data_IF_518043528747
#
_entry.id   IF_518043528747
#
_cell.length_a   1.000
_cell.length_b   1.000
_cell.length_c   1.000
_cell.angle_alpha   90.00
_cell.angle_beta   90.00
_cell.angle_gamma   90.00
#
_symmetry.space_group_name_H-M   'P 1'
#
loop_
_entity.id
_entity.type
_entity.pdbx_description
1 polymer ?
#
# COMPACT_ATOMS: atom_id res chain seq x y z
N UNK A 1 -11.35 -6.31 35.75
CA UNK A 1 -10.46 -6.36 34.52
C UNK A 1 -10.99 -5.70 33.76
N UNK A 2 -10.58 -4.28 33.12
CA UNK A 2 -10.76 -3.72 31.99
C UNK A 2 -10.22 -4.31 30.79
N UNK A 3 -11.56 -4.94 29.59
CA UNK A 3 -10.94 -5.37 28.63
C UNK A 3 -10.60 -4.26 27.49
N UNK A 4 -9.56 -3.99 27.52
CA UNK A 4 -9.40 -2.81 26.28
C UNK A 4 -9.02 -3.53 25.27
N UNK A 5 -9.80 -4.29 24.66
CA UNK A 5 -10.23 -4.45 23.24
C UNK A 5 -10.01 -2.78 22.48
N UNK A 6 -9.01 -2.67 22.47
CA UNK A 6 -8.31 -1.90 21.23
C UNK A 6 -8.84 -2.77 19.25
N UNK A 7 -10.34 -2.77 19.57
CA UNK A 7 -10.14 -3.16 18.27
C UNK A 7 -10.26 -1.84 17.49
N UNK A 8 -9.00 -1.51 17.09
CA UNK A 8 -8.56 -0.27 16.33
C UNK A 8 -9.25 -0.83 14.86
N UNK A 9 -10.35 0.06 14.68
CA UNK A 9 -11.02 -0.42 13.43
C UNK A 9 -10.54 0.60 12.12
N UNK A 10 -10.57 0.08 10.84
CA UNK A 10 -10.41 1.15 10.14
C UNK A 10 -10.65 2.20 9.84
N UNK A 11 -9.63 3.59 9.68
CA UNK A 11 -9.82 4.71 10.11
C UNK A 11 -9.57 5.53 8.66
N UNK A 12 -10.64 5.34 7.55
CA UNK A 12 -9.86 5.86 6.44
C UNK A 12 -10.11 7.21 6.31
N UNK A 13 -9.57 8.45 5.91
CA UNK A 13 -9.45 9.82 6.37
C UNK A 13 -10.43 9.77 4.87
N UNK A 14 -10.10 9.27 3.73
CA UNK A 14 -10.81 9.54 2.52
C UNK A 14 -11.25 8.23 2.10
N UNK A 15 -12.32 8.12 1.52
CA UNK A 15 -13.31 6.78 0.28
C UNK A 15 -12.09 6.41 -0.56
N UNK A 16 -11.48 5.10 -0.53
CA UNK A 16 -10.93 4.43 -1.63
C UNK A 16 -11.68 4.31 -3.31
N UNK A 17 -11.49 4.55 -3.88
CA UNK A 17 -11.87 4.52 -5.67
C UNK A 17 -11.60 2.91 -6.18
N UNK A 18 -12.28 2.39 -6.21
CA UNK A 18 -12.13 1.11 -7.01
C UNK A 18 -12.54 1.40 -8.67
N UNK A 19 -11.17 0.91 -9.73
CA UNK A 19 -11.43 1.07 -10.86
C UNK A 19 -11.42 0.17 -11.48
N UNK A 20 -12.51 -0.36 -11.93
CA UNK A 20 -12.62 -1.78 -12.92
C UNK A 20 -13.35 -1.28 -14.42
N UNK A 21 -14.25 -2.12 -15.32
CA UNK A 21 -15.03 -1.34 -15.94
C UNK A 21 -15.95 0.02 -16.14
N UNK A 22 -16.34 -0.01 -14.42
CA UNK A 22 -16.76 1.26 -13.78
C UNK A 22 -15.65 1.34 -13.10
N UNK A 23 -16.64 2.83 -11.97
CA UNK A 23 -15.76 3.15 -10.59
C UNK A 23 -16.95 3.49 -10.05
N UNK A 24 -16.15 2.64 -8.56
CA UNK A 24 -17.29 3.42 -7.43
C UNK A 24 -15.86 3.30 -6.41
N UNK A 25 -17.04 3.48 -5.16
CA UNK A 25 -15.74 3.81 -3.56
C UNK A 25 -16.13 2.73 -2.26
N UNK A 26 -15.25 3.06 -1.92
CA UNK A 26 -14.89 1.89 -1.01
C UNK A 26 -15.08 2.85 0.39
N UNK A 27 -15.99 3.24 0.99
CA UNK A 27 -15.94 3.82 2.46
C UNK A 27 -15.71 3.15 3.69
N UNK A 28 -15.15 3.97 4.47
CA UNK A 28 -14.29 3.51 6.11
C UNK A 28 -15.82 2.70 6.54
N UNK A 29 -17.40 2.84 6.13
CA UNK A 29 -18.24 2.38 6.78
C UNK A 29 -17.84 0.73 6.54
N UNK A 30 -18.32 0.73 4.79
CA UNK A 30 -17.99 -1.03 4.15
C UNK A 30 -16.71 -1.65 5.11
N UNK A 31 -15.71 -0.39 5.13
CA UNK A 31 -14.20 -1.07 5.23
C UNK A 31 -14.64 -1.74 6.82
N UNK A 32 -15.36 -1.31 7.83
CA UNK A 32 -15.53 -1.83 9.20
C UNK A 32 -16.01 -2.97 9.54
N UNK A 33 -17.26 -3.09 8.23
CA UNK A 33 -18.26 -4.56 8.18
C UNK A 33 -16.85 -5.54 7.70
N UNK A 34 -16.07 -5.12 7.16
CA UNK A 34 -14.94 -6.38 6.60
C UNK A 34 -14.52 -6.81 7.67
N UNK A 35 -13.65 -8.47 7.37
CA UNK A 35 -13.13 -9.43 7.87
C UNK A 35 -11.63 -8.80 8.48
N UNK A 36 -11.26 -8.51 9.98
CA UNK A 36 -9.79 -7.90 10.19
C UNK A 36 -8.89 -8.78 10.76
N UNK A 37 -7.70 -8.97 10.28
CA UNK A 37 -6.56 -10.37 10.06
C UNK A 37 -5.23 -9.28 10.68
N UNK A 38 -4.58 -10.14 11.48
CA UNK A 38 -3.60 -9.84 11.91
C UNK A 38 -2.20 -10.57 10.90
N UNK A 39 -1.29 -10.02 10.18
CA UNK A 39 -0.42 -10.93 9.41
C UNK A 39 1.46 -10.54 10.10
N UNK A 40 2.44 -11.46 10.58
CA UNK A 40 3.82 -10.70 10.28
C UNK A 40 4.67 -10.89 8.99
N UNK A 41 4.70 -9.32 8.76
CA UNK A 41 5.31 -9.25 6.94
C UNK A 41 6.46 -8.37 6.88
N UNK A 42 7.56 -9.28 6.50
CA UNK A 42 8.81 -8.58 6.05
C UNK A 42 8.20 -7.79 4.86
N UNK A 43 8.84 -6.42 5.16
CA UNK A 43 9.29 -5.12 3.86
C UNK A 43 10.22 -5.07 3.47
N UNK A 44 10.96 -5.46 2.33
CA UNK A 44 12.39 -5.16 1.86
C UNK A 44 12.42 -4.04 0.83
N UNK A 45 12.84 -3.16 1.37
CA UNK A 45 12.98 -1.42 0.80
C UNK A 45 14.50 -1.95 -0.30
N UNK A 46 14.24 -0.49 -1.50
CA UNK A 46 14.96 -0.88 -2.47
C UNK A 46 16.54 -0.48 -1.92
N UNK A 47 16.81 -0.10 -1.04
CA UNK A 47 17.95 0.10 -0.40
C UNK A 47 18.37 -0.97 -0.07
N UNK A 48 17.66 -2.05 0.34
CA UNK A 48 18.26 -3.18 0.99
C UNK A 48 18.13 -3.41 2.31
N UNK A 49 17.51 -2.28 3.09
CA UNK A 49 16.86 -2.46 4.04
C UNK A 49 15.50 -3.47 4.46
N UNK A 50 15.73 -3.93 5.50
CA UNK A 50 14.50 -5.18 5.61
C UNK A 50 14.22 -4.38 7.16
N UNK A 51 12.88 -4.96 7.16
CA UNK A 51 11.96 -4.71 8.48
C UNK A 51 10.86 -5.44 8.82
N UNK A 52 10.65 -6.15 9.63
CA UNK A 52 9.43 -7.33 9.74
C UNK A 52 8.75 -6.81 10.71
N UNK A 53 7.16 -6.28 10.84
CA UNK A 53 6.56 -6.41 11.53
C UNK A 53 4.93 -6.91 11.90
N UNK A 54 4.31 -6.70 12.47
CA UNK A 54 2.72 -7.29 12.70
C UNK A 54 2.32 -6.22 11.97
N UNK A 55 1.16 -6.67 11.22
CA UNK A 55 0.13 -5.77 10.14
C UNK A 55 -1.86 -5.97 10.64
N UNK A 56 -1.98 -5.44 11.60
CA UNK A 56 -3.34 -5.31 11.40
C UNK A 56 -4.02 -4.77 10.13
N UNK A 57 -5.20 -5.31 9.17
CA UNK A 57 -5.86 -4.91 8.22
C UNK A 57 -6.89 -5.95 7.57
N UNK A 58 -7.80 -5.44 6.70
CA UNK A 58 -8.37 -6.30 5.77
C UNK A 58 -7.63 -7.38 4.87
N UNK A 59 -7.79 -8.44 4.70
CA UNK A 59 -7.31 -8.85 3.63
C UNK A 59 -7.56 -8.23 2.06
N UNK A 60 -6.85 -8.12 1.32
CA UNK A 60 -7.10 -7.32 0.23
C UNK A 60 -8.10 -8.25 -0.59
N UNK A 61 -8.25 -9.25 -0.47
CA UNK A 61 -9.82 -10.05 -1.22
C UNK A 61 -10.99 -9.86 -0.54
N UNK A 62 -10.88 -9.72 0.26
CA UNK A 62 -11.95 -9.20 0.96
C UNK A 62 -12.95 -8.13 0.62
N UNK A 63 -11.49 -6.85 0.34
CA UNK A 63 -12.15 -5.93 -0.58
C UNK A 63 -13.22 -6.00 -1.70
N UNK A 64 -12.60 -6.53 -2.57
CA UNK A 64 -12.88 -7.14 -3.86
C UNK A 64 -13.95 -8.14 -4.32
N UNK A 65 -14.73 -8.72 -3.01
CA UNK A 65 -16.08 -9.49 -2.59
C UNK A 65 -17.19 -8.07 -2.55
N UNK A 66 -16.56 -6.76 -2.19
CA UNK A 66 -17.57 -5.76 -1.46
C UNK A 66 -18.74 -5.28 -3.03
N UNK A 67 -19.89 -5.38 -2.19
CA UNK A 67 -20.95 -4.70 -3.41
C UNK A 67 -19.75 -3.27 -4.32
N UNK A 68 -19.54 -2.63 -4.09
CA UNK A 68 -18.54 -1.76 -4.30
C UNK A 68 -17.76 -2.11 -5.65
N UNK A 69 -16.91 -3.49 -5.03
CA UNK A 69 -15.91 -3.92 -5.99
C UNK A 69 -16.68 -4.57 -6.96
N UNK A 70 -17.71 -5.05 -6.89
CA UNK A 70 -19.25 -5.60 -7.99
C UNK A 70 -19.36 -4.71 -8.32
N UNK A 71 -19.38 -3.30 -8.38
CA UNK A 71 -19.78 -2.04 -9.22
C UNK A 71 -19.38 -1.38 -10.07
N UNK A 72 -17.76 -2.02 -9.29
CA UNK A 72 -16.40 -1.04 -10.34
C UNK A 72 -16.14 -2.17 -11.40
N UNK A 73 -16.57 -3.52 -11.45
CA UNK A 73 -16.56 -4.52 -12.63
C UNK A 73 -15.40 -4.69 -12.90
N UNK A 74 -14.02 -4.60 -11.96
CA UNK A 74 -12.95 -5.22 -12.35
C UNK A 74 -13.22 -6.43 -13.57
N UNK A 75 -12.35 -6.26 -14.45
CA UNK A 75 -12.03 -7.04 -15.63
C UNK A 75 -11.90 -8.27 -15.31
N UNK A 76 -12.83 -9.53 -15.45
CA UNK A 76 -12.38 -10.94 -15.33
C UNK A 76 -11.00 -11.47 -15.61
N UNK A 77 -10.17 -10.81 -16.50
CA UNK A 77 -8.88 -11.26 -17.12
C UNK A 77 -7.89 -9.97 -16.00
N UNK A 78 -7.97 -9.50 -15.34
CA UNK A 78 -7.26 -8.88 -14.16
C UNK A 78 -6.47 -9.55 -13.50
N UNK A 79 -4.87 -8.94 -14.07
CA UNK A 79 -3.71 -9.50 -14.14
C UNK A 79 -2.93 -9.32 -13.23
N UNK A 80 -3.21 -7.77 -12.94
CA UNK A 80 -2.52 -6.44 -12.04
C UNK A 80 -3.12 -6.17 -11.26
N UNK A 81 -2.80 -5.59 -10.10
CA UNK A 81 -3.82 -4.57 -9.69
C UNK A 81 -2.64 -3.30 -9.39
N UNK A 82 -3.57 -1.68 -9.76
CA UNK A 82 -2.41 -0.58 -9.50
C UNK A 82 -2.88 -0.11 -8.18
N UNK A 83 -2.55 0.11 -7.63
CA UNK A 83 -2.65 0.63 -6.29
C UNK A 83 -2.10 2.08 -6.02
N UNK A 84 -3.02 3.30 -6.02
CA UNK A 84 -2.19 4.52 -5.91
C UNK A 84 -2.87 5.04 -4.21
N UNK A 85 -1.50 5.84 -4.26
CA UNK A 85 -1.67 6.92 -2.88
C UNK A 85 -2.09 8.25 -3.39
N UNK A 86 -3.09 9.10 -2.33
CA UNK A 86 -3.46 9.99 -2.08
C UNK A 86 -2.12 11.29 -2.86
N UNK A 87 -1.02 11.11 -2.50
CA UNK A 87 0.42 11.79 -3.49
C UNK A 87 0.94 11.24 -4.95
N UNK A 88 0.07 9.96 -5.57
CA UNK A 88 0.29 9.91 -6.51
C UNK A 88 1.33 9.00 -6.80
N UNK A 89 1.79 8.36 -5.73
CA UNK A 89 2.29 7.02 -5.32
C UNK A 89 1.57 5.93 -6.32
N UNK A 90 2.29 5.43 -7.29
CA UNK A 90 1.66 3.89 -7.43
C UNK A 90 2.40 2.58 -7.87
N UNK A 91 2.23 1.49 -7.13
CA UNK A 91 2.48 0.20 -7.67
C UNK A 91 1.61 -0.62 -8.29
N UNK A 92 2.22 -1.23 -9.37
CA UNK A 92 2.01 -2.58 -10.06
C UNK A 92 1.91 -3.68 -8.97
N UNK A 93 1.21 -4.16 -8.90
CA UNK A 93 0.65 -5.35 -8.12
C UNK A 93 0.20 -6.83 -9.07
N UNK A 94 0.97 -7.81 -8.92
CA UNK A 94 0.35 -9.33 -9.57
C UNK A 94 -0.37 -9.95 -8.35
N UNK A 95 -1.37 -9.73 -9.47
CA UNK A 95 -2.52 -10.70 -8.70
C UNK A 95 -2.28 -11.56 -7.62
N UNK A 96 -1.36 -12.36 -8.07
CA UNK A 96 -0.84 -13.40 -7.33
C UNK A 96 -0.14 -12.67 -6.24
N UNK A 97 0.60 -12.10 -5.61
CA UNK A 97 0.97 -11.19 -4.87
C UNK A 97 -0.08 -10.63 -3.92
N UNK A 98 -1.32 -9.96 -4.38
CA UNK A 98 -2.53 -9.64 -3.81
C UNK A 98 -2.92 -10.75 -2.40
N UNK A 99 -2.50 -12.12 -2.87
CA UNK A 99 -3.60 -13.18 -2.08
C UNK A 99 -3.03 -13.25 -0.57
N UNK A 100 -1.88 -12.74 -0.29
CA UNK A 100 -1.47 -12.66 1.07
C UNK A 100 -1.34 -10.99 1.49
N UNK A 101 -1.68 -9.89 0.82
CA UNK A 101 -1.92 -8.78 1.17
C UNK A 101 -2.90 -8.51 2.49
N UNK A 102 -2.87 -7.46 2.47
CA UNK A 102 -3.42 -6.73 3.54
C UNK A 102 -3.40 -4.57 3.40
N UNK A 103 -4.58 -4.25 2.99
CA UNK A 103 -4.97 -3.19 3.23
C UNK A 103 -5.14 -2.83 5.04
N UNK A 104 -3.75 -2.01 4.94
CA UNK A 104 -3.27 -2.20 6.80
C UNK A 104 -3.64 -0.77 7.10
N UNK A 105 -4.22 -0.80 9.08
CA UNK A 105 -4.82 0.32 9.13
C UNK A 105 -3.81 0.20 11.05
N UNK A 106 -3.26 -0.66 11.15
CA UNK A 106 -2.68 -1.19 12.46
C UNK A 106 -1.34 -1.78 12.26
N UNK A 107 -0.28 -1.04 12.96
CA UNK A 107 1.20 -1.89 12.80
C UNK A 107 1.86 -1.85 14.51
N UNK A 108 2.33 -3.07 14.31
CA UNK A 108 2.81 -3.77 16.16
C UNK A 108 1.62 -3.39 17.02
N UNK A 109 0.62 -3.47 17.09
CA UNK A 109 -0.46 -3.27 17.90
C UNK A 109 -1.11 -1.58 18.11
N UNK A 110 -0.73 -0.71 16.96
CA UNK A 110 -0.92 0.98 17.52
C UNK A 110 -1.27 0.97 16.03
N UNK A 111 -2.65 2.10 15.98
CA UNK A 111 -3.34 2.43 14.93
C UNK A 111 -2.28 3.49 13.91
N UNK A 112 -2.14 2.62 12.84
CA UNK A 112 -1.19 3.82 11.67
C UNK A 112 -0.97 4.93 11.56
N UNK A 113 -1.78 5.91 12.24
CA UNK A 113 -2.03 7.46 11.84
C UNK A 113 -0.72 7.60 13.66
N UNK A 114 -0.72 7.00 14.17
CA UNK A 114 0.01 7.13 15.32
C UNK A 114 1.34 6.45 15.00
N UNK A 115 1.21 5.15 14.55
CA UNK A 115 2.88 4.21 14.47
C UNK A 115 3.86 5.06 13.10
N UNK A 116 2.82 5.60 12.79
CA UNK A 116 3.79 5.86 10.84
C UNK A 116 3.46 7.41 10.20
N UNK A 117 2.61 7.79 10.90
CA UNK A 117 1.61 9.03 10.28
C UNK A 117 0.74 9.06 9.23
N UNK A 118 0.15 8.21 8.75
CA UNK A 118 -0.61 8.11 7.44
C UNK A 118 -2.05 6.70 8.34
N UNK A 119 -2.79 6.62 7.07
CA UNK A 119 -4.06 6.33 7.45
C UNK A 119 -4.47 4.60 7.08
N UNK A 120 -3.73 4.42 6.12
CA UNK A 120 -3.55 3.41 5.18
C UNK A 120 -2.59 2.77 4.83
N UNK A 121 -2.37 1.73 4.59
CA UNK A 121 -1.60 0.86 3.68
C UNK A 121 -1.54 -0.43 2.93
N UNK A 122 -0.91 -0.23 1.41
CA UNK A 122 -1.15 -1.57 1.33
C UNK A 122 0.07 -2.63 1.18
N UNK A 123 -0.09 -3.80 1.88
CA UNK A 123 1.40 -4.27 2.13
C UNK A 123 1.14 -5.68 1.79
N UNK A 124 2.33 -6.76 1.56
CA UNK A 124 2.68 -7.62 0.77
C UNK A 124 3.66 -8.76 0.94
N UNK A 125 3.83 -10.06 1.56
CA UNK A 125 5.18 -10.57 1.93
C UNK A 125 5.97 -10.43 0.70
N UNK A 126 5.88 -10.96 -0.65
CA UNK A 126 6.39 -10.72 -1.73
C UNK A 126 6.43 -9.69 -2.64
N UNK A 127 6.09 -8.25 -1.71
CA UNK A 127 6.17 -6.86 -2.73
C UNK A 127 6.97 -6.27 -2.05
N UNK A 128 8.08 -5.41 -2.70
CA UNK A 128 8.99 -4.42 -2.39
C UNK A 128 8.37 -3.11 -1.72
N UNK A 129 9.41 -3.22 -1.13
CA UNK A 129 9.14 -1.20 0.03
C UNK A 129 8.37 -0.30 -1.25
N UNK A 130 8.77 -0.01 -2.21
CA UNK A 130 8.57 0.72 -2.88
C UNK A 130 6.78 0.40 -3.71
N UNK A 131 6.27 -0.70 -3.62
CA UNK A 131 5.02 -1.13 -4.08
C UNK A 131 3.94 -1.36 -2.67
N UNK A 132 4.71 -1.13 -1.63
CA UNK A 132 4.01 -1.27 -0.26
C UNK A 132 3.33 -0.05 0.07
N UNK A 133 2.23 0.43 -1.07
CA UNK A 133 1.37 2.24 -1.27
C UNK A 133 1.14 2.55 0.34
N UNK A 134 1.76 3.40 0.50
CA UNK A 134 0.95 4.38 1.76
C UNK A 134 -0.47 4.80 1.47
N UNK A 135 -1.57 5.45 2.23
CA UNK A 135 -2.60 6.62 2.11
C UNK A 135 -3.33 5.67 0.83
N UNK A 136 -3.62 4.65 0.53
CA UNK A 136 -4.29 4.20 -0.38
C UNK A 136 -5.40 4.93 -0.88
N UNK A 137 -5.62 5.62 -2.40
CA UNK A 137 -6.39 6.12 -2.57
C UNK A 137 -7.15 5.78 -3.68
N UNK A 138 -6.84 4.73 -4.52
CA UNK A 138 -7.04 3.88 -5.44
C UNK A 138 -7.07 2.54 -5.80
N UNK A 139 -7.49 1.90 -6.39
CA UNK A 139 -7.43 0.30 -6.29
C UNK A 139 -7.78 0.36 -8.14
N UNK A 140 -6.98 -0.36 -9.14
CA UNK A 140 -7.68 -0.54 -10.05
C UNK A 140 -7.00 -1.34 -10.66
N UNK A 141 -7.91 -2.47 -11.45
CA UNK A 141 -7.82 -4.13 -12.24
C UNK A 141 -7.40 -3.73 -13.15
N UNK A 142 -6.01 -4.30 -13.93
CA UNK A 142 -5.94 -4.08 -15.19
C UNK A 142 -5.32 -5.30 -15.63
N UNK A 143 -5.32 -5.86 -17.18
CA UNK A 143 -4.60 -6.98 -17.79
C UNK A 143 -3.63 -6.41 -18.55
N UNK A 144 -2.54 -6.96 -17.79
CA UNK A 144 -1.09 -6.47 -18.99
C UNK A 144 -1.41 -8.10 -19.81
N UNK A 145 -1.09 -7.56 -21.05
CA UNK A 145 -0.74 -8.30 -22.10
C UNK A 145 0.64 -9.00 -22.20
N UNK A 146 0.98 -10.43 -22.85
CA UNK A 146 2.54 -10.86 -22.57
C UNK A 146 3.40 -9.72 -23.54
N UNK A 147 4.44 -9.66 -22.11
CA UNK A 147 5.61 -9.04 -22.82
C UNK A 147 5.59 -7.28 -22.62
N UNK A 148 4.37 -7.04 -21.90
CA UNK A 148 4.31 -5.80 -21.13
C UNK A 148 5.02 -5.88 -20.03
N UNK A 149 5.72 -4.59 -19.72
CA UNK A 149 6.46 -4.09 -18.29
C UNK A 149 6.07 -3.75 -17.59
N UNK A 150 5.10 -4.26 -16.31
CA UNK A 150 4.53 -3.71 -15.24
C UNK A 150 5.45 -2.77 -14.82
N UNK A 151 6.65 -2.41 -14.65
CA UNK A 151 7.12 -1.03 -14.05
C UNK A 151 6.80 -0.01 -14.95
N UNK A 152 6.23 -0.07 -16.51
CA UNK A 152 5.94 0.74 -17.30
C UNK A 152 5.01 1.29 -16.23
N UNK A 153 3.89 0.84 -15.54
CA UNK A 153 2.58 1.74 -14.94
C UNK A 153 2.93 1.81 -13.61
N UNK A 154 3.75 2.28 -13.36
CA UNK A 154 4.77 2.71 -12.08
C UNK A 154 4.57 3.99 -11.81
N UNK A 155 4.60 4.41 -10.67
CA UNK A 155 4.96 5.60 -10.32
C UNK A 155 5.40 5.95 -8.73
N UNK A 156 6.81 5.25 -8.65
CA UNK A 156 7.35 5.56 -7.71
C UNK A 156 8.28 6.64 -6.96
N UNK A 157 7.98 7.03 -5.75
CA UNK A 157 8.67 8.15 -5.39
C UNK A 157 10.14 7.72 -5.31
N UNK A 158 10.96 8.49 -6.16
CA UNK A 158 12.07 8.41 -5.92
C UNK A 158 12.65 8.67 -4.63
N UNK A 159 12.83 8.44 -3.80
CA UNK A 159 14.00 9.07 -2.33
C UNK A 159 14.67 10.13 -2.92
N UNK A 160 14.47 10.93 -2.76
CA UNK A 160 15.93 12.28 -3.32
C UNK A 160 17.09 11.55 -2.16
N UNK A 161 17.78 11.12 -3.02
CA UNK A 161 19.16 10.88 -2.34
C UNK A 161 19.57 11.87 -2.00
N UNK A 162 19.92 12.28 -0.84
CA UNK A 162 20.63 13.31 0.29
C UNK A 162 22.42 12.79 -0.24
N UNK A 163 22.70 12.78 -1.30
CA UNK A 163 23.91 12.63 -1.57
C UNK A 163 24.65 14.42 -0.95
N UNK A 164 24.76 14.25 0.22
CA UNK A 164 25.80 15.45 0.94
C UNK A 164 27.38 15.15 0.49
N UNK A 165 27.40 15.43 -0.77
CA UNK A 165 29.12 15.81 -1.57
C UNK A 165 28.96 17.39 -0.57
N UNK A 166 29.55 17.41 0.85
CA UNK A 166 30.02 18.18 1.55
C UNK A 166 31.37 18.13 1.24
N UNK A 167 31.68 19.21 -0.08
CA UNK A 167 32.82 19.53 -0.66
C UNK A 167 34.18 19.80 0.80
N UNK A 168 34.10 19.68 1.36
CA UNK A 168 35.48 19.88 2.35
C UNK A 168 36.71 20.65 1.20
N UNK A 169 36.61 21.69 0.68
CA UNK A 169 37.96 21.96 -0.31
C UNK A 169 38.36 22.95 1.29
N UNK A 170 39.65 22.39 1.54
CA UNK A 170 40.43 22.69 2.49
C UNK A 170 41.01 23.93 1.71
N UNK A 171 41.56 25.33 2.41
CA UNK A 171 42.10 25.74 1.10
C UNK A 171 43.81 25.98 1.64
N UNK A 172 44.56 25.70 0.54
CA UNK A 172 46.01 25.39 1.00
C UNK A 172 46.25 27.11 0.11
N UNK A 173 46.32 27.98 1.02
CA UNK A 173 47.27 29.23 0.52
C UNK A 173 48.97 28.95 0.60
N UNK A 174 49.88 29.41 -0.80
CA UNK A 174 51.12 28.99 -0.80
C UNK A 174 51.50 30.45 -0.59
N UNK A 175 53.39 30.10 0.35
CA UNK A 175 53.37 31.75 0.99
C UNK A 175 53.83 32.60 -0.21
#
# INVERSE_FOLDING_TARGET
MTHHDADSRPSLVAPIQLVGEKSATLDGETLDELPVEERTIEVVCSTGDRYTDRWKGVPFFELLETEAATTASFPPETTHFLVESEDGQRGCIAIEDTFDALLAFGRNGQPLPEAAGYTSRFVAPDVLGPRTVKNVASIEGKKLDPGEDPESYERLLEMEGTDDESEDTAEVEPT
#
